data_IF_885640768222
#
_entry.id   IF_885640768222
#
_cell.length_a   1.000
_cell.length_b   1.000
_cell.length_c   1.000
_cell.angle_alpha   90.00
_cell.angle_beta   90.00
_cell.angle_gamma   90.00
#
_symmetry.space_group_name_H-M   'P 1'
#
loop_
_entity.id
_entity.type
_entity.pdbx_description
1 polymer ?
#
# COMPACT_ATOMS: atom_id res chain seq x y z
N UNK A 1 8.75 -0.74 12.15
CA UNK A 1 8.78 -2.41 12.19
C UNK A 1 7.60 -2.65 11.55
N UNK A 2 7.42 -3.37 10.53
CA UNK A 2 5.89 -3.47 9.73
C UNK A 2 6.04 -4.94 10.41
N UNK A 3 6.81 -5.95 10.41
CA UNK A 3 6.69 -7.59 10.47
C UNK A 3 6.89 -8.22 11.80
N UNK A 4 6.22 -7.20 12.63
CA UNK A 4 6.04 -7.99 14.65
C UNK A 4 4.94 -8.16 14.75
N UNK A 5 3.54 -8.08 13.36
CA UNK A 5 2.20 -8.13 13.99
C UNK A 5 2.07 -9.38 13.79
N UNK A 6 1.35 -10.36 14.73
CA UNK A 6 1.02 -11.84 15.05
C UNK A 6 0.15 -12.51 13.80
N UNK A 7 -0.48 -11.40 13.41
CA UNK A 7 -1.33 -11.97 12.66
C UNK A 7 -0.90 -11.60 10.44
N UNK A 8 0.16 -10.79 10.63
CA UNK A 8 1.06 -10.11 8.98
C UNK A 8 1.12 -11.77 8.52
N UNK A 9 1.89 -12.31 9.29
CA UNK A 9 2.32 -13.95 8.38
C UNK A 9 1.39 -14.88 8.08
N UNK A 10 -0.19 -14.56 9.14
CA UNK A 10 -0.98 -15.57 8.18
C UNK A 10 -1.84 -15.42 7.12
N UNK A 11 -1.94 -13.66 7.45
CA UNK A 11 -2.82 -13.74 6.15
C UNK A 11 -1.87 -13.43 4.83
N UNK A 12 -0.49 -13.16 5.03
CA UNK A 12 0.57 -13.14 3.72
C UNK A 12 0.19 -14.71 3.36
N UNK A 13 0.54 -15.50 4.59
CA UNK A 13 0.82 -17.17 3.65
C UNK A 13 -0.71 -17.45 3.22
N UNK A 14 -1.73 -17.08 3.73
CA UNK A 14 -2.95 -17.25 2.94
C UNK A 14 -3.17 -16.65 1.50
N UNK A 15 -3.03 -15.60 1.43
CA UNK A 15 -2.82 -15.10 -0.09
C UNK A 15 -1.87 -15.28 -0.54
N UNK A 16 -1.07 -15.86 -0.21
CA UNK A 16 0.28 -16.47 -0.69
C UNK A 16 -0.09 -17.93 -1.32
N UNK A 17 -0.75 -18.90 -0.24
CA UNK A 17 -1.34 -20.19 -0.64
C UNK A 17 -2.96 -20.38 -1.55
N UNK A 18 -3.83 -19.30 -1.87
CA UNK A 18 -4.74 -19.39 -2.52
C UNK A 18 -4.46 -18.23 -3.25
N UNK A 19 -4.25 -17.21 -3.68
CA UNK A 19 -4.06 -16.55 -4.64
C UNK A 19 -3.47 -16.58 -6.04
N UNK A 20 -3.54 -17.35 -6.90
CA UNK A 20 -2.87 -16.95 -8.32
C UNK A 20 -2.83 -15.49 -9.01
N UNK A 21 -3.42 -14.66 -8.89
CA UNK A 21 -3.11 -13.27 -8.65
C UNK A 21 -2.13 -12.33 -8.37
N UNK A 22 -1.14 -11.61 -9.86
CA UNK A 22 -0.20 -10.59 -9.30
C UNK A 22 -0.31 -10.06 -8.27
N UNK A 23 1.05 -10.25 -7.47
CA UNK A 23 1.44 -9.15 -5.93
C UNK A 23 2.14 -7.72 -5.90
N UNK A 24 1.18 -7.04 -6.17
CA UNK A 24 1.88 -5.91 -5.97
C UNK A 24 1.63 -5.56 -4.91
N UNK A 25 3.65 -4.97 -4.41
CA UNK A 25 3.75 -4.17 -2.85
C UNK A 25 4.01 -2.72 -3.38
N UNK A 26 3.20 -2.32 -2.73
CA UNK A 26 3.69 -0.60 -2.51
C UNK A 26 3.72 -0.19 -1.38
N UNK A 27 5.04 0.35 -1.37
CA UNK A 27 5.61 0.95 -0.21
C UNK A 27 5.93 2.32 -0.52
N UNK A 28 5.27 3.10 0.61
CA UNK A 28 5.82 4.56 0.39
C UNK A 28 7.09 4.72 0.90
N UNK A 29 8.20 4.56 0.86
CA UNK A 29 9.06 4.91 0.97
C UNK A 29 10.73 4.34 1.31
N UNK A 30 10.53 3.95 -0.24
CA UNK A 30 11.58 2.76 -0.90
C UNK A 30 12.77 2.68 -0.95
N UNK A 31 13.49 4.08 -0.32
CA UNK A 31 15.52 3.87 -0.36
C UNK A 31 15.88 2.83 0.51
N UNK A 32 15.09 3.27 1.95
CA UNK A 32 15.83 2.16 3.07
C UNK A 32 15.10 0.92 3.23
N UNK A 33 14.11 0.59 2.53
CA UNK A 33 13.17 -0.86 3.03
C UNK A 33 13.24 -2.15 1.79
N UNK A 34 14.07 -1.58 1.04
CA UNK A 34 13.92 -2.63 -0.55
C UNK A 34 15.29 -3.71 -0.21
N UNK A 35 16.45 -3.39 0.82
CA UNK A 35 17.15 -4.58 1.10
C UNK A 35 16.15 -5.35 2.63
N UNK A 36 15.29 -4.64 3.49
CA UNK A 36 14.62 -4.87 4.52
C UNK A 36 13.18 -6.09 3.44
N UNK A 37 13.01 -5.70 2.82
CA UNK A 37 11.82 -6.10 1.53
C UNK A 37 12.67 -7.90 1.46
N UNK A 38 13.75 -7.19 0.64
CA UNK A 38 14.01 -8.97 0.49
C UNK A 38 14.31 -10.42 1.43
N UNK A 39 14.58 -9.29 3.05
CA UNK A 39 15.24 -10.35 3.68
C UNK A 39 13.92 -10.45 4.58
N UNK A 40 12.52 -10.29 3.94
CA UNK A 40 11.38 -10.02 5.00
C UNK A 40 10.62 -10.99 3.49
N UNK A 41 11.07 -11.14 2.22
CA UNK A 41 10.10 -12.18 1.45
C UNK A 41 10.76 -13.37 0.93
N UNK A 42 12.10 -13.16 1.34
CA UNK A 42 13.32 -14.31 0.53
C UNK A 42 13.21 -14.14 -0.89
N UNK A 43 13.23 -13.57 -1.42
CA UNK A 43 12.83 -13.03 -3.00
C UNK A 43 14.29 -12.15 -3.38
N UNK A 44 15.64 -12.01 -2.99
CA UNK A 44 16.62 -11.39 -3.37
C UNK A 44 16.77 -11.71 -4.75
N UNK A 45 16.67 -12.99 -5.09
CA UNK A 45 16.93 -13.31 -6.78
C UNK A 45 15.74 -12.64 -7.46
N UNK A 46 14.70 -11.96 -7.17
CA UNK A 46 13.43 -12.23 -7.88
C UNK A 46 13.33 -10.12 -7.46
N UNK A 47 13.73 -9.02 -8.26
CA UNK A 47 13.33 -7.60 -7.69
C UNK A 47 11.89 -7.47 -7.85
N UNK A 48 11.52 -7.05 -6.16
CA UNK A 48 9.95 -7.21 -6.49
C UNK A 48 9.95 -5.25 -7.21
N UNK A 49 8.49 -5.65 -7.58
CA UNK A 49 8.65 -4.08 -8.65
C UNK A 49 8.05 -2.78 -7.41
N UNK A 50 8.62 -1.69 -7.22
CA UNK A 50 8.50 -1.00 -6.59
C UNK A 50 8.30 0.12 -7.50
N UNK A 51 7.25 1.60 -7.05
CA UNK A 51 6.88 2.95 -7.55
C UNK A 51 7.47 4.04 -6.86
N UNK A 52 8.18 5.26 -6.87
CA UNK A 52 8.56 6.34 -5.92
C UNK A 52 7.81 7.42 -6.25
N UNK A 53 6.68 7.75 -5.63
CA UNK A 53 5.89 8.72 -6.07
C UNK A 53 4.82 9.27 -4.86
N UNK A 54 4.45 10.50 -5.27
CA UNK A 54 3.04 10.87 -4.35
C UNK A 54 1.91 10.71 -4.38
N UNK A 55 1.28 9.33 -4.08
CA UNK A 55 0.08 9.20 -4.77
C UNK A 55 -1.17 10.37 -4.35
N UNK A 56 -0.78 11.56 -3.92
CA UNK A 56 -2.05 12.32 -3.78
C UNK A 56 -1.73 13.62 -5.12
N UNK A 57 -1.01 13.30 -5.81
CA UNK A 57 -0.45 14.27 -7.34
C UNK A 57 -0.90 13.71 -8.60
N UNK A 58 -1.83 14.87 -8.86
CA UNK A 58 -2.75 14.13 -10.34
C UNK A 58 -1.77 13.68 -11.39
N UNK A 59 -0.09 14.32 -11.53
CA UNK A 59 0.80 13.18 -12.42
C UNK A 59 0.67 11.91 -11.80
N UNK A 60 0.68 11.26 -10.68
CA UNK A 60 1.24 9.80 -9.92
C UNK A 60 0.21 9.22 -10.07
N UNK A 61 -1.16 9.56 -9.76
CA UNK A 61 -2.66 9.25 -10.11
C UNK A 61 -3.52 10.18 -10.66
N UNK A 62 -4.56 9.94 -11.80
CA UNK A 62 -5.58 10.92 -12.17
C UNK A 62 -6.21 10.43 -11.82
N UNK A 63 -7.10 11.46 -10.56
CA UNK A 63 -8.87 10.78 -10.40
C UNK A 63 -9.85 11.12 -11.15
N UNK A 64 -9.43 12.11 -12.45
CA UNK A 64 -10.09 12.69 -13.51
C UNK A 64 -10.43 11.03 -14.51
N UNK A 65 -9.06 10.33 -15.20
CA UNK A 65 -9.21 9.39 -16.25
C UNK A 65 -10.37 7.99 -15.71
N UNK A 66 -10.73 7.63 -16.30
CA UNK A 66 -11.58 6.24 -16.39
C UNK A 66 -10.79 5.37 -16.77
N UNK A 67 -9.69 5.24 -17.23
CA UNK A 67 -9.07 4.45 -18.58
C UNK A 67 -8.62 3.13 -17.67
N UNK A 68 -9.49 2.01 -17.49
CA UNK A 68 -8.63 1.00 -17.57
C UNK A 68 -7.92 0.09 -18.36
N UNK A 69 -6.73 -0.57 -17.96
CA UNK A 69 -5.43 -1.19 -18.50
C UNK A 69 -6.02 -3.08 -18.07
N UNK A 70 -5.96 -3.62 -18.85
CA UNK A 70 -5.85 -4.96 -18.48
C UNK A 70 -4.54 -5.36 -17.76
N UNK A 71 -5.10 -5.79 -16.22
CA UNK A 71 -3.94 -6.04 -15.56
C UNK A 71 -2.75 -7.60 -16.03
N UNK A 72 -2.85 -8.30 -16.98
CA UNK A 72 -1.99 -8.86 -17.84
C UNK A 72 -0.65 -8.34 -18.58
N UNK A 73 -1.24 -6.84 -18.48
CA UNK A 73 -0.35 -6.53 -19.61
C UNK A 73 0.17 -5.59 -18.92
N UNK A 74 0.17 -5.20 -17.82
CA UNK A 74 1.11 -4.17 -16.74
C UNK A 74 2.31 -4.54 -16.61
N UNK A 75 3.51 -4.11 -16.48
CA UNK A 75 4.32 -3.82 -16.71
C UNK A 75 4.93 -3.00 -15.74
N UNK A 76 4.96 -4.25 -14.26
CA UNK A 76 5.29 -3.16 -13.22
C UNK A 76 6.38 -2.70 -12.70
N UNK A 77 7.72 -3.24 -13.44
CA UNK A 77 9.19 -2.51 -12.97
C UNK A 77 9.56 -1.61 -14.10
N UNK A 78 7.99 -1.08 -15.01
CA UNK A 78 8.42 0.21 -15.63
C UNK A 78 7.62 1.04 -15.49
N UNK A 79 6.96 1.25 -14.46
CA UNK A 79 6.06 2.24 -14.25
C UNK A 79 6.05 3.30 -13.56
N UNK A 80 5.61 4.60 -14.88
CA UNK A 80 5.88 5.91 -14.63
C UNK A 80 5.12 6.29 -13.67
N UNK A 81 4.16 5.89 -13.22
CA UNK A 81 2.79 6.27 -12.49
C UNK A 81 1.53 5.05 -12.24
N UNK A 82 1.07 5.53 -11.28
CA UNK A 82 -0.23 4.66 -11.23
C UNK A 82 -1.33 4.39 -11.49
N UNK A 83 -1.56 5.07 -13.02
CA UNK A 83 -2.68 4.98 -13.66
C UNK A 83 -2.89 3.65 -14.24
N UNK A 84 -2.31 2.65 -14.29
CA UNK A 84 -2.62 1.86 -14.90
C UNK A 84 -2.72 0.65 -13.94
N UNK A 85 -2.69 1.00 -13.03
CA UNK A 85 -3.27 -0.05 -11.76
C UNK A 85 -4.54 0.12 -11.52
N UNK A 86 -5.02 1.30 -11.75
CA UNK A 86 -6.42 1.83 -11.29
C UNK A 86 -7.27 0.49 -11.31
N UNK A 87 -8.75 0.13 -10.96
CA UNK A 87 -8.88 -1.21 -10.79
C UNK A 87 -8.09 -2.69 -10.77
N UNK A 88 -6.66 -2.23 -10.64
CA UNK A 88 -5.93 -3.41 -10.69
C UNK A 88 -5.45 -4.36 -9.35
N UNK A 89 -5.49 -3.66 -8.35
CA UNK A 89 -4.52 -4.41 -7.19
C UNK A 89 -6.34 -4.79 -6.34
N UNK A 90 -5.84 -6.05 -6.48
CA UNK A 90 -6.77 -7.27 -5.77
C UNK A 90 -6.47 -6.74 -3.86
N UNK A 91 -5.26 -6.77 -3.91
CA UNK A 91 -5.11 -6.17 -1.81
C UNK A 91 -4.06 -5.17 -2.33
N UNK A 92 -4.69 -4.43 -1.45
CA UNK A 92 -3.72 -2.74 -0.93
C UNK A 92 -3.39 -3.08 0.88
N UNK A 93 -2.38 -2.92 0.96
CA UNK A 93 -2.27 -2.89 2.77
C UNK A 93 -1.27 -1.72 2.47
N UNK A 94 -1.63 -1.12 3.71
CA UNK A 94 -1.45 0.04 3.96
C UNK A 94 -1.28 0.07 5.98
N UNK A 95 -0.05 0.35 6.79
CA UNK A 95 0.54 0.71 8.22
C UNK A 95 0.25 1.57 8.54
N UNK A 96 -0.04 1.98 9.54
CA UNK A 96 0.44 3.76 10.10
C UNK A 96 0.29 4.46 8.85
N UNK A 97 -0.37 4.58 7.70
CA UNK A 97 -0.41 5.94 7.18
C UNK A 97 -0.88 7.00 7.18
N UNK A 98 -2.20 6.49 7.44
CA UNK A 98 -3.80 7.89 7.80
C UNK A 98 -3.33 8.96 8.83
N UNK A 99 -2.32 8.64 9.68
CA UNK A 99 -2.14 9.48 10.76
C UNK A 99 -1.14 10.66 10.52
N UNK A 100 -0.60 10.56 9.44
CA UNK A 100 0.34 11.47 8.87
C UNK A 100 -0.45 12.50 8.21
N UNK A 101 -1.97 12.76 7.57
CA UNK A 101 -2.68 13.45 7.46
C UNK A 101 -4.03 14.30 8.17
N UNK A 102 -3.77 15.09 8.15
CA UNK A 102 -5.68 15.63 8.41
C UNK A 102 -6.65 15.02 8.32
N UNK A 103 -7.71 15.43 8.34
CA UNK A 103 -9.35 14.53 7.83
C UNK A 103 -9.25 14.53 5.97
N UNK A 104 -8.94 16.17 5.78
CA UNK A 104 -9.42 16.32 4.33
C UNK A 104 -8.10 15.24 3.84
N UNK A 105 -6.85 15.28 3.76
CA UNK A 105 -5.93 14.19 3.38
C UNK A 105 -6.03 12.67 3.87
N UNK A 106 -6.59 12.61 4.78
CA UNK A 106 -7.16 10.72 5.07
C UNK A 106 -7.87 10.40 3.97
N UNK A 107 -9.00 11.29 4.08
CA UNK A 107 -10.59 11.36 2.70
C UNK A 107 -9.53 11.05 1.27
N UNK A 108 -8.84 11.91 1.12
CA UNK A 108 -7.80 11.69 -0.44
C UNK A 108 -7.23 10.40 -0.56
N UNK A 109 -6.44 10.17 0.59
CA UNK A 109 -5.55 9.25 0.22
C UNK A 109 -6.60 7.98 0.47
N UNK A 110 -8.19 7.97 1.19
CA UNK A 110 -9.04 6.62 1.05
C UNK A 110 -9.29 6.85 -0.46
N UNK A 111 -9.40 7.85 -1.26
CA UNK A 111 -10.42 7.93 -2.51
C UNK A 111 -9.26 7.55 -3.24
N UNK A 112 -7.85 7.74 -3.16
CA UNK A 112 -6.87 6.96 -4.04
C UNK A 112 -6.51 5.36 -3.44
N UNK A 113 -6.40 4.69 -2.94
CA UNK A 113 -6.81 3.42 -2.75
C UNK A 113 -8.15 3.18 -2.95
N UNK A 114 -9.15 3.30 -3.13
CA UNK A 114 -10.22 2.97 -3.44
C UNK A 114 -10.33 3.09 -5.40
N UNK A 115 -9.46 4.37 -5.97
CA UNK A 115 -8.91 4.02 -7.35
C UNK A 115 -8.19 3.20 -7.78
N UNK A 116 -7.85 2.34 -6.95
CA UNK A 116 -6.36 1.21 -7.25
C UNK A 116 -7.22 -0.16 -6.97
N UNK A 117 -7.82 -0.21 -6.30
CA UNK A 117 -8.64 -1.15 -5.85
C UNK A 117 -9.65 -1.68 -6.95
N UNK A 118 -9.35 -3.21 -6.81
CA UNK A 118 -10.26 -4.39 -8.14
C UNK A 118 -11.85 -4.61 -7.54
N UNK A 119 -12.82 -4.23 -8.45
CA UNK A 119 -13.88 -4.38 -8.53
C UNK A 119 -14.04 -6.04 -8.06
N UNK A 120 -13.58 -7.01 -8.24
CA UNK A 120 -13.13 -8.16 -7.97
C UNK A 120 -13.55 -8.88 -7.07
N UNK A 121 -14.45 -9.39 -6.70
CA UNK A 121 -14.94 -10.43 -5.29
C UNK A 121 -13.64 -10.80 -4.83
N UNK A 122 -13.68 -10.31 -2.72
CA UNK A 122 -12.63 -10.88 -2.41
C UNK A 122 -11.47 -9.71 -2.54
N UNK A 123 -11.72 -8.62 -3.75
CA UNK A 123 -10.54 -7.57 -3.13
C UNK A 123 -10.88 -6.92 -2.00
N UNK A 124 -9.94 -6.50 -1.23
CA UNK A 124 -9.19 -5.97 0.13
C UNK A 124 -8.28 -4.62 0.44
N UNK A 125 -8.81 -3.93 1.06
CA UNK A 125 -7.38 -3.20 1.75
C UNK A 125 -7.47 -2.98 3.69
N UNK A 126 -6.22 -3.47 3.55
CA UNK A 126 -6.13 -3.72 5.23
C UNK A 126 -4.60 -3.30 5.55
N UNK A 127 -4.57 -3.70 6.90
CA UNK A 127 -3.71 -2.43 7.76
C UNK A 127 -3.99 -2.21 8.79
N UNK A 128 -2.72 -1.79 9.94
CA UNK A 128 -3.27 -0.88 10.61
C UNK A 128 -3.36 0.66 10.72
N UNK A 129 -4.47 0.81 11.11
CA UNK A 129 -5.00 1.77 11.37
C UNK A 129 -5.99 2.07 12.14
N UNK A 130 -5.78 3.21 12.95
CA UNK A 130 -6.36 3.45 14.47
C UNK A 130 -6.78 5.00 14.15
N UNK A 131 -8.31 4.82 14.15
CA UNK A 131 -8.50 6.46 14.20
C UNK A 131 -8.43 6.74 16.01
N UNK A 132 -8.38 8.11 15.99
CA UNK A 132 -9.01 8.60 17.79
C UNK A 132 -10.41 8.32 17.72
N UNK A 133 -10.16 8.20 19.55
CA UNK A 133 -11.64 7.69 19.74
C UNK A 133 -12.46 9.01 19.92
N UNK A 134 -12.14 10.39 19.72
CA UNK A 134 -12.94 11.29 18.95
C UNK A 134 -12.38 12.12 18.11
N UNK A 135 -12.84 12.63 17.26
CA UNK A 135 -12.67 13.55 16.16
C UNK A 135 -11.68 14.60 16.30
N UNK A 136 -10.04 14.76 15.27
CA UNK A 136 -9.29 15.94 15.70
C UNK A 136 -8.02 15.05 16.15
N UNK A 137 -7.00 16.35 16.55
CA UNK A 137 -5.55 15.52 16.33
C UNK A 137 -5.45 15.04 18.19
N UNK A 138 -5.69 13.57 18.11
CA UNK A 138 -5.18 13.10 19.57
C UNK A 138 -3.99 13.11 20.15
N UNK A 139 -3.70 13.55 20.78
CA UNK A 139 -2.12 13.77 21.13
C UNK A 139 -1.37 12.47 21.79
N UNK A 140 -1.31 11.43 21.58
CA UNK A 140 -1.47 9.82 21.96
C UNK A 140 0.65 10.32 21.29
N UNK A 141 0.60 9.19 22.62
CA UNK A 141 2.23 9.23 21.77
C UNK A 141 2.39 8.03 21.14
N UNK A 142 2.94 8.23 19.93
CA UNK A 142 2.19 7.14 19.23
C UNK A 142 4.03 6.20 19.12
N UNK A 143 3.92 4.85 19.35
CA UNK A 143 5.21 4.05 19.79
C UNK A 143 6.16 4.09 18.27
N UNK A 144 6.95 4.81 17.55
CA UNK A 144 7.57 4.49 16.87
C UNK A 144 8.35 5.74 16.58
N UNK A 145 9.05 6.11 17.45
CA UNK A 145 10.21 7.02 17.50
C UNK A 145 11.53 6.06 17.51
N UNK A 146 12.22 6.15 16.44
CA UNK A 146 13.60 5.22 16.35
C UNK A 146 14.45 6.08 17.60
N UNK A 147 14.36 7.25 18.50
CA UNK A 147 15.05 7.70 19.36
C UNK A 147 14.43 7.86 20.59
N UNK A 148 14.42 6.16 20.95
CA UNK A 148 14.04 5.58 22.46
C UNK A 148 15.31 5.43 22.82
N UNK A 149 16.63 6.36 23.12
CA UNK A 149 17.41 6.13 24.35
C UNK A 149 17.91 8.61 24.27
#
# INVERSE_FOLDING_TARGET
MIARHPFYHNVRKEIEKKSSTRKIFLDIGACKWKPLGYKLFRDSDRPIPYFLGNVLESEVLDVTSTAKVDPAKINLHALKDLNPLKGAARFITLNQLFHFFDEAGQRQLAERCALLLSDEVGSSIFGMHIGGVKKGLESHKFVHFPSST
#
